data_IF_283602247307
#
_entry.id   IF_283602247307
#
_cell.length_a   1.000
_cell.length_b   1.000
_cell.length_c   1.000
_cell.angle_alpha   90.00
_cell.angle_beta   90.00
_cell.angle_gamma   90.00
#
_symmetry.space_group_name_H-M   'P 1'
#
loop_
_entity.id
_entity.type
_entity.pdbx_description
1 polymer ?
#
# COMPACT_ATOMS: atom_id res chain seq x y z
N UNK A 1 60.57 -59.94 -31.99
CA UNK A 1 59.89 -60.23 -31.19
C UNK A 1 59.10 -59.29 -30.44
N UNK A 2 57.71 -58.45 -30.98
CA UNK A 2 57.55 -56.92 -30.31
C UNK A 2 56.35 -57.18 -29.50
N UNK A 3 56.18 -56.70 -28.27
CA UNK A 3 54.84 -56.96 -27.43
C UNK A 3 54.32 -55.66 -28.35
N UNK A 4 53.07 -55.54 -28.17
CA UNK A 4 51.83 -54.64 -28.64
C UNK A 4 51.28 -54.30 -27.23
N UNK A 5 51.41 -52.98 -26.60
CA UNK A 5 51.12 -52.53 -25.91
C UNK A 5 49.64 -51.91 -26.34
N UNK A 6 48.23 -51.62 -25.04
CA UNK A 6 46.92 -51.26 -25.95
C UNK A 6 47.04 -50.32 -25.77
N UNK A 7 46.16 -49.26 -26.80
CA UNK A 7 46.18 -47.98 -26.57
C UNK A 7 44.70 -47.80 -25.96
N UNK A 8 44.58 -48.01 -24.56
CA UNK A 8 43.53 -47.67 -23.42
C UNK A 8 43.58 -45.95 -23.03
N UNK A 9 42.86 -45.57 -24.17
CA UNK A 9 43.29 -43.99 -23.73
C UNK A 9 41.96 -43.40 -24.06
N UNK A 10 41.64 -43.04 -25.70
CA UNK A 10 40.36 -42.29 -26.25
C UNK A 10 38.94 -42.95 -26.19
N UNK A 11 39.04 -44.27 -26.29
CA UNK A 11 37.19 -44.89 -26.11
C UNK A 11 36.54 -44.20 -25.17
N UNK A 12 37.33 -44.65 -23.77
CA UNK A 12 36.55 -44.22 -22.41
C UNK A 12 35.76 -42.92 -22.51
N UNK A 13 36.64 -41.58 -23.20
CA UNK A 13 36.16 -40.32 -22.64
C UNK A 13 35.13 -40.23 -23.77
N UNK A 14 35.02 -40.63 -24.89
CA UNK A 14 33.71 -40.73 -25.87
C UNK A 14 32.81 -40.98 -24.99
N UNK A 15 32.29 -42.91 -24.56
CA UNK A 15 31.57 -42.96 -24.15
C UNK A 15 31.17 -42.12 -22.41
N UNK A 16 31.58 -41.55 -22.10
CA UNK A 16 31.52 -41.21 -20.62
C UNK A 16 30.66 -39.81 -21.11
N UNK A 17 31.40 -39.24 -21.88
CA UNK A 17 30.26 -37.74 -22.67
C UNK A 17 28.64 -38.25 -23.35
N UNK A 18 28.69 -39.53 -23.97
CA UNK A 18 27.79 -39.82 -24.64
C UNK A 18 26.58 -40.09 -23.57
N UNK A 19 27.18 -41.19 -22.33
CA UNK A 19 25.99 -41.80 -21.20
C UNK A 19 25.76 -40.16 -20.67
N UNK A 20 26.94 -39.71 -20.02
CA UNK A 20 26.30 -38.31 -19.31
C UNK A 20 25.26 -37.33 -20.31
N UNK A 21 25.07 -36.64 -21.54
CA UNK A 21 24.26 -36.28 -22.37
C UNK A 21 22.95 -37.36 -22.71
N UNK A 22 23.27 -38.44 -22.51
CA UNK A 22 21.66 -39.68 -22.79
C UNK A 22 21.42 -39.34 -20.87
N UNK A 23 21.88 -39.33 -20.06
CA UNK A 23 21.37 -38.94 -18.76
C UNK A 23 20.62 -37.54 -18.79
N UNK A 24 21.58 -36.34 -19.11
CA UNK A 24 20.73 -35.26 -19.18
C UNK A 24 19.92 -35.12 -20.14
N UNK A 25 19.34 -35.97 -21.66
CA UNK A 25 18.30 -35.97 -22.52
C UNK A 25 17.24 -37.06 -22.18
N UNK A 26 17.50 -38.03 -21.14
CA UNK A 26 16.75 -39.13 -21.03
C UNK A 26 16.42 -39.76 -19.38
N UNK A 27 17.21 -39.19 -18.62
CA UNK A 27 17.16 -40.30 -16.69
C UNK A 27 17.19 -39.10 -15.88
N UNK A 28 16.24 -38.23 -15.83
CA UNK A 28 15.93 -38.25 -14.11
C UNK A 28 14.44 -37.85 -14.45
N UNK A 29 13.63 -37.98 -15.16
CA UNK A 29 12.11 -37.56 -15.21
C UNK A 29 11.76 -38.87 -14.23
N UNK A 30 12.40 -38.74 -13.43
CA UNK A 30 11.03 -39.29 -11.92
C UNK A 30 10.18 -37.92 -11.77
N UNK A 31 8.76 -38.36 -12.09
CA UNK A 31 8.06 -37.40 -11.33
C UNK A 31 7.74 -37.09 -10.04
N UNK A 32 9.03 -36.43 -9.98
CA UNK A 32 9.12 -35.11 -8.71
C UNK A 32 8.18 -33.83 -9.03
N UNK A 33 6.65 -34.53 -9.04
CA UNK A 33 5.46 -33.72 -9.71
C UNK A 33 5.57 -33.76 -7.83
N UNK A 34 6.88 -33.05 -7.05
CA UNK A 34 6.29 -31.96 -6.23
C UNK A 34 4.88 -31.07 -7.05
N UNK A 35 4.18 -31.34 -7.52
CA UNK A 35 2.67 -30.86 -6.80
C UNK A 35 2.75 -30.89 -5.38
N UNK A 36 3.14 -29.75 -4.76
CA UNK A 36 2.81 -29.30 -3.56
C UNK A 36 1.19 -29.56 -4.13
N UNK A 37 0.32 -30.68 -3.91
CA UNK A 37 -1.23 -30.53 -3.99
C UNK A 37 -1.42 -29.38 -3.19
N UNK A 38 -1.56 -27.93 -3.98
CA UNK A 38 -2.15 -26.76 -3.11
C UNK A 38 -3.12 -26.99 -2.04
N UNK A 39 -3.08 -27.43 -1.01
CA UNK A 39 -4.16 -27.80 -0.11
C UNK A 39 -5.07 -27.02 -0.84
N UNK A 40 -6.34 -27.46 -0.70
CA UNK A 40 -7.43 -26.95 -0.97
C UNK A 40 -7.61 -25.97 -0.24
N UNK A 41 -7.23 -24.27 -0.52
CA UNK A 41 -7.99 -23.35 0.47
C UNK A 41 -9.17 -23.65 0.96
N UNK A 42 -9.43 -23.86 2.11
CA UNK A 42 -10.68 -24.77 3.51
C UNK A 42 -10.96 -22.71 3.45
N UNK A 43 -11.96 -22.31 3.77
CA UNK A 43 -12.81 -21.45 3.99
C UNK A 43 -13.30 -21.77 5.01
N UNK A 44 -13.26 -20.63 6.54
CA UNK A 44 -14.02 -21.25 7.07
C UNK A 44 -15.34 -20.80 7.74
N UNK A 45 -16.20 -20.84 8.70
CA UNK A 45 -17.90 -20.45 8.26
C UNK A 45 -18.28 -19.46 8.48
N UNK A 46 -17.23 -18.60 9.19
CA UNK A 46 -17.42 -16.81 9.38
C UNK A 46 -16.68 -16.31 7.81
N UNK A 47 -15.64 -16.85 6.94
CA UNK A 47 -15.70 -17.07 5.63
C UNK A 47 -16.62 -17.05 4.75
N UNK A 48 -17.40 -17.89 4.98
CA UNK A 48 -18.54 -18.37 4.34
C UNK A 48 -19.46 -17.26 4.24
N UNK A 49 -20.38 -17.24 5.75
CA UNK A 49 -21.10 -16.61 6.05
C UNK A 49 -21.03 -15.43 5.57
N UNK A 50 -19.61 -14.34 6.11
CA UNK A 50 -19.37 -13.56 5.31
C UNK A 50 -19.54 -12.88 3.88
N UNK A 51 -19.40 -14.17 2.93
CA UNK A 51 -19.37 -14.06 1.34
C UNK A 51 -21.03 -14.61 0.77
N UNK A 52 -21.65 -15.60 1.82
CA UNK A 52 -22.97 -15.46 1.92
C UNK A 52 -23.74 -14.36 1.75
N UNK A 53 -23.64 -13.66 2.92
CA UNK A 53 -24.84 -12.35 2.96
C UNK A 53 -24.89 -11.63 1.87
N UNK A 54 -23.45 -11.54 0.91
CA UNK A 54 -23.19 -10.46 -0.12
C UNK A 54 -23.66 -11.60 -1.89
N UNK A 55 -23.94 -13.17 -1.74
CA UNK A 55 -23.88 -13.65 -2.98
C UNK A 55 -22.73 -13.67 -3.60
N UNK A 56 -21.53 -14.11 -2.81
CA UNK A 56 -20.31 -13.89 -3.64
C UNK A 56 -20.62 -15.39 -4.38
N UNK A 57 -20.31 -15.66 -5.57
CA UNK A 57 -20.22 -16.98 -6.34
C UNK A 57 -18.77 -17.54 -5.54
N UNK A 58 -19.13 -18.84 -5.25
CA UNK A 58 -18.11 -19.96 -5.02
C UNK A 58 -16.49 -19.57 -5.25
N UNK A 59 -16.54 -19.54 -6.94
CA UNK A 59 -15.27 -19.41 -7.27
C UNK A 59 -14.14 -18.14 -7.21
N UNK A 60 -15.23 -17.15 -6.69
CA UNK A 60 -14.62 -15.90 -6.32
C UNK A 60 -13.88 -15.67 -4.86
N UNK A 61 -15.15 -16.22 -3.83
CA UNK A 61 -14.64 -16.68 -2.44
C UNK A 61 -13.00 -16.78 -2.12
N UNK A 62 -12.66 -18.01 -2.98
CA UNK A 62 -11.53 -18.37 -2.81
C UNK A 62 -10.10 -17.57 -2.53
N UNK A 63 -10.64 -16.82 -4.14
CA UNK A 63 -9.56 -15.17 -4.25
C UNK A 63 -10.12 -14.08 -3.41
N UNK A 64 -10.71 -13.80 -3.08
CA UNK A 64 -11.01 -12.60 -1.75
C UNK A 64 -10.02 -13.38 -0.62
N UNK A 65 -10.16 -14.37 -0.36
CA UNK A 65 -9.65 -14.87 0.98
C UNK A 65 -8.32 -14.98 1.06
N UNK A 66 -8.04 -15.37 -0.27
CA UNK A 66 -6.11 -15.05 -0.22
C UNK A 66 -5.44 -14.24 0.30
N UNK A 67 -6.32 -13.10 -0.49
CA UNK A 67 -6.15 -11.59 -0.22
C UNK A 67 -6.44 -11.34 0.70
N UNK A 68 -7.42 -11.59 1.34
CA UNK A 68 -7.65 -11.42 3.05
C UNK A 68 -7.00 -12.02 4.36
N UNK A 69 -6.45 -13.36 3.84
CA UNK A 69 -5.01 -13.89 4.58
C UNK A 69 -3.92 -13.34 4.35
N UNK A 70 -3.37 -12.34 3.24
CA UNK A 70 -2.28 -12.14 3.33
C UNK A 70 -1.52 -11.00 4.63
N UNK A 71 -0.50 -10.68 4.81
CA UNK A 71 -0.16 -9.10 5.16
C UNK A 71 -0.69 -8.08 4.84
N UNK A 72 -1.09 -7.19 5.25
CA UNK A 72 -1.40 -5.89 4.45
C UNK A 72 -0.43 -5.12 3.91
N UNK A 73 -0.82 -4.72 2.98
CA UNK A 73 0.38 -4.17 2.02
C UNK A 73 -0.45 -2.97 1.37
N UNK A 74 0.06 -1.38 1.59
CA UNK A 74 -0.14 -0.57 0.49
C UNK A 74 -0.18 -1.14 -1.30
N UNK A 75 -1.33 -0.46 -2.02
CA UNK A 75 -1.14 -1.00 -3.08
C UNK A 75 -1.03 0.54 -4.05
N UNK A 76 -1.33 1.63 -3.41
CA UNK A 76 -1.41 3.08 -4.32
C UNK A 76 -2.63 3.35 -4.71
N UNK A 77 -3.24 4.47 -4.86
CA UNK A 77 -4.02 5.33 -5.43
C UNK A 77 -4.94 4.96 -6.78
N UNK A 78 -3.61 3.91 -7.53
CA UNK A 78 -4.57 3.87 -9.18
C UNK A 78 -5.22 2.53 -8.51
N UNK A 79 -4.98 2.22 -7.90
CA UNK A 79 -5.82 0.85 -7.16
C UNK A 79 -7.14 1.00 -6.79
N UNK A 80 -7.32 1.71 -6.24
CA UNK A 80 -8.53 3.03 -5.94
C UNK A 80 -9.00 3.32 -6.59
N UNK A 81 -8.26 3.87 -7.65
CA UNK A 81 -8.49 4.06 -8.97
C UNK A 81 -8.88 2.66 -9.86
N UNK A 82 -9.85 2.76 -10.86
CA UNK A 82 -10.33 1.99 -11.83
C UNK A 82 -12.05 1.90 -11.65
N UNK A 83 -12.47 1.02 -12.25
CA UNK A 83 -14.15 0.85 -12.52
C UNK A 83 -15.07 1.43 -11.23
N UNK A 84 -14.25 1.85 -10.40
CA UNK A 84 -15.00 2.12 -8.95
C UNK A 84 -15.10 3.43 -8.16
N UNK A 85 -14.04 3.92 -8.38
CA UNK A 85 -14.27 5.57 -8.17
C UNK A 85 -13.45 6.71 -8.69
N UNK A 86 -13.36 6.54 -9.70
CA UNK A 86 -12.79 7.28 -10.84
C UNK A 86 -12.82 8.79 -10.42
N UNK A 87 -14.41 9.34 -10.31
CA UNK A 87 -14.69 10.43 -10.13
C UNK A 87 -13.71 10.97 -8.45
N UNK A 88 -13.44 10.11 -7.57
CA UNK A 88 -12.56 10.07 -6.67
C UNK A 88 -10.97 10.19 -6.97
N UNK A 89 -10.53 9.62 -7.96
CA UNK A 89 -8.98 10.14 -8.38
C UNK A 89 -9.17 10.76 -8.51
N UNK A 90 -9.91 11.37 -9.74
CA UNK A 90 -9.59 12.66 -10.72
C UNK A 90 -9.50 13.43 -9.93
N UNK A 91 -10.80 13.90 -8.93
CA UNK A 91 -10.70 14.90 -7.58
C UNK A 91 -9.65 14.92 -6.86
N UNK A 92 -8.80 14.00 -6.59
CA UNK A 92 -7.65 13.91 -5.97
C UNK A 92 -6.68 13.99 -6.62
N UNK A 93 -6.30 13.56 -7.76
CA UNK A 93 -4.71 14.40 -8.87
C UNK A 93 -5.33 15.39 -8.84
N UNK A 94 -6.51 16.60 -8.51
CA UNK A 94 -6.26 17.74 -8.77
C UNK A 94 -6.12 18.45 -7.45
N UNK A 95 -6.43 17.72 -5.98
CA UNK A 95 -5.82 18.26 -4.84
C UNK A 95 -4.66 18.48 -4.80
N UNK A 96 -4.42 19.11 -3.40
CA UNK A 96 -2.71 19.51 -2.71
C UNK A 96 -2.42 17.86 -2.63
N UNK A 97 -3.14 17.29 -1.45
CA UNK A 97 -2.67 15.74 -1.76
C UNK A 97 -2.47 14.63 -3.08
N UNK A 98 -2.47 14.89 -3.69
CA UNK A 98 -2.46 14.68 -5.27
C UNK A 98 -1.04 14.95 -5.66
N UNK A 99 -0.38 15.88 -5.38
CA UNK A 99 0.93 16.96 -5.62
C UNK A 99 1.61 17.44 -4.82
N UNK A 100 1.43 16.46 -3.55
CA UNK A 100 2.14 16.86 -2.55
C UNK A 100 3.96 16.35 -2.86
N UNK A 101 4.09 15.67 -3.61
CA UNK A 101 5.77 15.40 -3.62
C UNK A 101 6.59 16.44 -4.49
N UNK A 102 5.53 16.92 -5.42
CA UNK A 102 6.18 18.18 -6.63
C UNK A 102 6.66 19.33 -5.41
N UNK A 103 5.64 19.22 -4.14
CA UNK A 103 5.96 20.79 -3.47
C UNK A 103 7.42 19.84 -2.31
N UNK A 104 7.88 18.93 -2.67
CA UNK A 104 9.36 18.59 -2.25
C UNK A 104 10.62 19.12 -2.85
N UNK A 105 10.12 19.58 -4.27
CA UNK A 105 11.41 19.45 -5.13
C UNK A 105 12.13 20.66 -4.81
N UNK A 106 13.21 20.80 -5.34
CA UNK A 106 14.00 22.63 -5.20
C UNK A 106 13.37 23.00 -6.16
N UNK A 107 13.31 24.51 -5.46
CA UNK A 107 12.68 26.23 -5.99
C UNK A 107 11.35 26.08 -6.15
N UNK A 108 10.49 24.79 -5.68
CA UNK A 108 9.17 25.23 -5.64
C UNK A 108 8.41 25.69 -4.17
N UNK A 109 7.87 26.35 -4.12
CA UNK A 109 7.00 27.11 -2.78
C UNK A 109 8.23 27.75 -1.95
N UNK A 110 9.12 28.21 -2.50
CA UNK A 110 10.30 29.13 -2.04
C UNK A 110 9.97 29.56 -1.03
N UNK A 111 8.98 31.20 -0.83
CA UNK A 111 8.81 31.34 -0.12
C UNK A 111 7.46 31.06 1.28
N UNK A 112 7.52 29.37 1.21
CA UNK A 112 6.88 28.69 2.54
C UNK A 112 8.00 28.20 3.05
N UNK A 113 8.97 27.56 2.10
CA UNK A 113 10.18 27.02 2.91
C UNK A 113 11.32 28.17 3.74
N UNK A 114 11.33 29.08 2.72
CA UNK A 114 11.92 30.24 3.95
C UNK A 114 11.31 30.48 4.96
N UNK A 115 10.08 31.00 5.50
CA UNK A 115 9.24 30.93 6.46
C UNK A 115 9.15 29.90 7.07
N UNK A 116 9.55 28.43 7.17
CA UNK A 116 9.76 27.49 7.72
C UNK A 116 11.11 27.12 8.15
N UNK A 117 12.44 27.92 7.42
CA UNK A 117 13.40 27.66 7.79
C UNK A 117 14.42 26.74 7.12
N UNK A 118 13.77 26.45 5.74
CA UNK A 118 13.81 25.68 5.09
C UNK A 118 14.65 26.05 3.62
N UNK A 119 15.28 25.28 3.85
CA UNK A 119 16.54 25.62 2.25
C UNK A 119 15.52 25.44 1.05
N UNK A 120 15.20 26.43 -0.19
CA UNK A 120 14.21 27.05 -1.21
C UNK A 120 14.71 25.69 -2.55
N UNK A 121 15.99 25.74 -2.51
CA UNK A 121 16.83 24.80 -3.56
C UNK A 121 17.02 23.60 -2.73
N UNK A 122 17.10 23.46 -2.06
CA UNK A 122 17.29 21.62 -1.68
C UNK A 122 16.08 20.98 -1.77
N UNK A 123 16.81 19.84 -2.39
CA UNK A 123 15.84 18.87 -3.07
C UNK A 123 15.70 17.61 -1.64
N UNK A 124 13.99 17.44 -1.62
CA UNK A 124 13.76 17.24 -0.23
C UNK A 124 13.16 15.89 -0.61
N UNK A 125 12.74 15.62 -1.80
CA UNK A 125 12.19 14.23 -2.47
C UNK A 125 12.75 12.68 -1.88
N UNK A 126 14.21 12.60 -1.42
CA UNK A 126 14.81 11.69 -0.78
C UNK A 126 15.03 11.97 0.68
N UNK A 127 14.64 13.17 1.36
CA UNK A 127 14.32 13.63 2.71
C UNK A 127 13.34 12.80 3.41
N UNK A 128 13.98 11.83 4.67
CA UNK A 128 13.09 10.54 5.20
C UNK A 128 11.91 11.16 6.15
N UNK A 129 12.12 12.59 6.64
CA UNK A 129 11.22 13.04 7.63
C UNK A 129 9.85 13.36 6.70
N UNK A 130 10.23 14.59 5.48
CA UNK A 130 9.61 15.15 4.35
C UNK A 130 8.37 14.12 3.85
N UNK A 131 8.69 13.07 3.45
CA UNK A 131 8.45 11.23 2.81
C UNK A 131 7.10 11.32 3.50
N UNK A 132 7.68 10.88 4.81
CA UNK A 132 6.57 10.49 5.46
C UNK A 132 4.76 11.13 5.43
N UNK A 133 4.87 12.32 5.70
CA UNK A 133 3.81 13.07 4.95
C UNK A 133 3.27 13.37 3.80
N UNK A 134 4.37 13.86 2.98
CA UNK A 134 4.17 13.63 1.62
C UNK A 134 4.04 12.39 0.64
N UNK A 135 4.12 11.00 1.37
CA UNK A 135 4.24 10.30 0.24
C UNK A 135 2.93 9.19 0.66
N UNK A 136 2.66 7.82 0.23
CA UNK A 136 1.58 7.03 0.40
C UNK A 136 2.49 5.75 1.37
N UNK A 137 2.40 5.52 2.65
CA UNK A 137 3.11 4.02 3.42
C UNK A 137 4.38 4.11 3.29
N UNK A 138 5.38 5.57 3.27
CA UNK A 138 6.72 5.54 3.11
C UNK A 138 7.33 4.93 4.53
N UNK A 139 7.93 3.25 4.09
CA UNK A 139 8.50 2.86 5.33
C UNK A 139 8.19 1.67 6.14
N UNK A 140 6.81 1.75 5.08
CA UNK A 140 5.90 0.79 5.78
C UNK A 140 5.35 -0.28 4.34
N UNK A 141 4.89 -1.15 4.20
CA UNK A 141 5.11 -2.91 3.31
C UNK A 141 3.89 -2.39 2.55
N UNK A 142 4.98 -2.57 1.06
CA UNK A 142 4.43 -2.03 -0.03
C UNK A 142 4.15 -0.41 -0.29
N UNK A 143 4.06 0.56 0.33
CA UNK A 143 4.12 1.97 0.08
C UNK A 143 5.47 2.65 -0.79
N UNK A 144 5.83 3.75 -0.89
CA UNK A 144 6.40 4.56 -1.07
C UNK A 144 8.10 4.39 -1.09
N UNK A 145 8.65 4.37 -1.90
CA UNK A 145 10.56 3.95 -1.76
C UNK A 145 10.91 5.10 -2.45
N UNK A 146 11.65 6.02 -2.24
CA UNK A 146 12.59 7.37 -2.88
C UNK A 146 13.45 7.21 -4.11
N UNK A 147 14.10 7.89 -4.93
CA UNK A 147 14.91 7.42 -5.58
C UNK A 147 16.45 6.76 -4.66
N UNK A 148 16.51 6.17 -5.40
CA UNK A 148 17.68 5.25 -4.80
C UNK A 148 17.74 3.80 -4.10
N UNK A 149 16.27 3.73 -3.75
CA UNK A 149 15.89 2.27 -2.88
C UNK A 149 16.38 1.03 -3.19
N UNK A 150 17.56 0.94 -2.92
CA UNK A 150 17.76 -0.66 -3.38
C UNK A 150 17.48 -2.04 -2.82
N UNK A 151 17.08 -2.69 -2.74
CA UNK A 151 16.82 -4.34 -2.16
C UNK A 151 18.49 -5.04 -1.73
N UNK A 152 17.95 -6.25 -0.98
CA UNK A 152 19.13 -6.72 -0.58
C UNK A 152 19.97 -7.14 -1.49
N UNK A 153 19.52 -7.60 -2.76
CA UNK A 153 20.63 -7.74 -4.24
C UNK A 153 20.95 -6.57 -4.68
N UNK A 154 21.01 -5.64 -4.32
CA UNK A 154 21.13 -4.28 -5.05
C UNK A 154 20.57 -3.30 -6.01
N UNK A 155 19.44 -4.59 -6.46
CA UNK A 155 18.40 -3.84 -7.41
C UNK A 155 17.51 -2.84 -7.08
N UNK A 156 17.34 -1.91 -8.02
CA UNK A 156 16.60 -0.90 -7.68
C UNK A 156 15.19 -1.51 -7.31
N UNK A 157 14.55 -0.72 -6.41
CA UNK A 157 13.07 -0.77 -5.87
C UNK A 157 12.54 0.96 -5.54
N UNK A 158 13.23 1.51 -6.40
CA UNK A 158 12.17 2.87 -6.04
C UNK A 158 11.08 3.02 -6.92
N UNK A 159 10.34 3.50 -6.24
CA UNK A 159 8.31 3.98 -7.01
C UNK A 159 8.75 4.60 -8.40
N UNK A 160 8.23 4.15 -9.65
CA UNK A 160 8.36 5.56 -10.38
C UNK A 160 6.87 6.21 -10.26
N UNK A 161 7.59 7.56 -10.28
CA UNK A 161 7.36 8.80 -10.40
C UNK A 161 6.20 9.03 -11.81
N UNK A 162 4.99 9.11 -11.67
CA UNK A 162 4.06 9.59 -12.74
C UNK A 162 3.49 10.54 -12.53
N UNK A 163 4.01 11.35 -13.97
CA UNK A 163 2.87 12.64 -13.28
C UNK A 163 1.36 12.40 -14.53
N UNK A 164 1.11 11.61 -15.15
CA UNK A 164 -0.09 11.36 -15.69
C UNK A 164 -0.88 10.61 -15.02
N UNK A 165 -0.28 9.51 -13.95
CA UNK A 165 -0.84 8.81 -13.02
C UNK A 165 -0.56 8.69 -12.19
N UNK A 166 -0.86 9.73 -11.26
CA UNK A 166 -0.14 9.60 -9.66
C UNK A 166 -0.57 8.34 -8.85
N UNK A 167 0.37 7.74 -8.12
CA UNK A 167 0.22 6.75 -7.53
C UNK A 167 0.60 7.05 -5.90
N UNK A 168 1.66 6.33 -5.49
CA UNK A 168 2.26 6.53 -4.16
C UNK A 168 3.44 7.13 -3.40
N UNK A 169 4.09 7.96 -4.70
CA UNK A 169 4.47 9.18 -4.67
C UNK A 169 4.12 10.78 -3.77
N UNK A 170 2.89 10.36 -4.14
CA UNK A 170 1.59 11.55 -3.46
C UNK A 170 0.92 11.19 -2.04
N UNK A 171 0.28 11.58 -1.38
CA UNK A 171 -0.44 11.60 -0.12
C UNK A 171 -2.20 10.95 -0.86
N UNK A 172 -2.03 9.91 -0.82
CA UNK A 172 -3.11 9.07 -2.01
C UNK A 172 -4.05 8.44 -0.60
N UNK A 173 -5.01 7.85 -1.53
CA UNK A 173 -6.48 7.27 -0.36
C UNK A 173 -6.14 6.52 0.91
N UNK A 174 -5.19 5.57 0.77
CA UNK A 174 -4.61 4.68 1.63
C UNK A 174 -3.80 5.77 2.81
N UNK A 175 -3.69 6.78 2.86
CA UNK A 175 -3.26 7.91 3.73
C UNK A 175 -4.32 8.36 5.19
N UNK A 176 -5.47 8.26 4.49
CA UNK A 176 -6.80 8.45 5.06
C UNK A 176 -7.54 7.24 5.43
N UNK A 177 -7.53 6.59 4.52
CA UNK A 177 -8.74 5.54 4.34
C UNK A 177 -7.99 4.47 5.04
N UNK A 178 -6.59 3.96 5.45
CA UNK A 178 -6.15 2.69 5.85
C UNK A 178 -5.39 2.93 6.61
N UNK A 179 -5.07 1.85 7.51
CA UNK A 179 -4.04 1.30 8.69
C UNK A 179 -2.43 1.40 8.93
N UNK A 180 -3.07 0.02 7.46
CA UNK A 180 -1.91 -0.24 6.84
C UNK A 180 -1.57 -0.78 5.50
N UNK A 181 -2.39 -0.07 4.43
CA UNK A 181 -2.40 -0.36 3.02
C UNK A 181 -3.88 -1.08 2.86
N UNK A 182 -4.59 -0.65 1.89
CA UNK A 182 -5.73 -1.01 1.51
C UNK A 182 -5.85 -2.52 0.43
N UNK A 183 -4.62 -3.34 0.89
CA UNK A 183 -4.45 -4.43 -0.29
C UNK A 183 -5.83 -5.50 0.21
N UNK A 184 -6.22 -5.48 1.50
CA UNK A 184 -7.04 -6.29 2.18
C UNK A 184 -8.95 -5.78 2.10
N UNK A 185 -9.09 -4.64 2.66
CA UNK A 185 -10.38 -4.03 2.58
C UNK A 185 -10.84 -4.15 1.00
N UNK A 186 -10.19 -3.47 0.27
CA UNK A 186 -10.32 -3.45 -1.01
C UNK A 186 -10.99 -5.20 -1.69
N UNK A 187 -10.60 -6.37 -1.06
CA UNK A 187 -10.77 -7.50 -1.41
C UNK A 187 -12.59 -7.23 -1.04
N UNK A 188 -12.73 -6.85 0.47
CA UNK A 188 -13.86 -7.02 0.88
C UNK A 188 -14.68 -5.84 -0.16
N UNK A 189 -14.67 -4.76 -0.50
CA UNK A 189 -15.43 -3.56 -1.21
C UNK A 189 -15.66 -4.26 -2.33
N UNK A 190 -14.64 -5.19 -2.54
CA UNK A 190 -15.01 -5.42 -4.33
C UNK A 190 -16.14 -7.16 -4.22
N UNK A 191 -15.67 -7.09 -3.44
CA UNK A 191 -16.66 -9.02 -3.14
C UNK A 191 -18.19 -8.26 -2.82
N UNK A 192 -18.52 -7.52 -1.83
CA UNK A 192 -19.87 -6.78 -1.62
C UNK A 192 -20.31 -6.11 -2.38
N UNK A 193 -19.50 -5.48 -3.68
CA UNK A 193 -19.95 -4.42 -4.86
C UNK A 193 -20.08 -3.57 -4.18
N UNK A 194 -19.72 -2.99 -2.78
CA UNK A 194 -20.05 -1.50 -2.28
C UNK A 194 -20.99 -1.94 -1.21
N UNK A 195 -21.94 -3.51 -0.72
CA UNK A 195 -22.46 -3.83 0.23
C UNK A 195 -21.93 -3.55 1.90
N UNK A 196 -20.81 -3.41 1.67
CA UNK A 196 -20.37 -3.68 3.43
C UNK A 196 -20.44 -2.70 4.77
N UNK A 197 -20.70 -3.21 5.51
CA UNK A 197 -20.79 -2.26 6.72
C UNK A 197 -19.44 -1.64 7.14
N UNK A 198 -19.34 -0.35 7.77
CA UNK A 198 -18.17 -0.29 8.24
C UNK A 198 -17.05 -1.68 9.13
N UNK A 199 -17.61 -2.24 10.01
CA UNK A 199 -17.27 -2.97 10.53
C UNK A 199 -16.15 -4.38 9.78
N UNK A 200 -17.00 -4.23 8.58
CA UNK A 200 -16.45 -5.54 7.84
C UNK A 200 -14.98 -5.35 7.20
N UNK A 201 -14.98 -3.72 6.89
CA UNK A 201 -13.79 -3.08 6.20
C UNK A 201 -12.56 -2.73 7.52
N UNK A 202 -13.36 -2.63 8.61
CA UNK A 202 -12.16 -2.04 9.84
C UNK A 202 -11.19 -3.01 10.00
N UNK A 203 -12.37 -4.52 10.22
CA UNK A 203 -11.57 -5.69 10.47
C UNK A 203 -10.08 -6.27 9.61
N UNK A 204 -9.98 -4.83 8.62
CA UNK A 204 -8.83 -5.50 7.48
C UNK A 204 -8.36 -4.08 6.96
N UNK A 205 -8.55 -2.94 8.04
CA UNK A 205 -7.90 -1.63 8.55
C UNK A 205 -8.12 -0.74 7.32
N UNK A 206 -9.57 -0.61 7.61
CA UNK A 206 -9.99 0.73 6.66
C UNK A 206 -10.28 1.47 8.05
N UNK A 207 -10.02 2.74 7.91
CA UNK A 207 -10.42 3.17 9.56
C UNK A 207 -11.51 4.56 8.58
N UNK A 208 -12.09 4.84 9.73
CA UNK A 208 -13.47 5.83 9.89
C UNK A 208 -13.21 7.21 10.77
N UNK A 209 -12.24 7.49 11.36
CA UNK A 209 -11.97 8.52 12.60
C UNK A 209 -10.72 9.44 11.55
N UNK A 210 -11.58 9.96 10.57
CA UNK A 210 -11.12 10.90 9.80
C UNK A 210 -10.52 12.41 10.34
N UNK A 211 -11.27 12.73 11.18
CA UNK A 211 -10.75 13.80 12.25
C UNK A 211 -9.06 13.53 12.73
N UNK A 212 -9.51 12.33 13.04
CA UNK A 212 -8.09 11.87 14.09
C UNK A 212 -6.94 11.79 12.58
N UNK A 213 -7.59 10.93 11.81
CA UNK A 213 -6.28 10.58 10.91
C UNK A 213 -5.70 11.78 10.32
N UNK A 214 -6.53 12.99 10.11
CA UNK A 214 -5.58 14.03 9.62
C UNK A 214 -4.65 15.04 10.25
N UNK A 215 -4.94 14.42 12.07
CA UNK A 215 -3.48 14.84 12.62
C UNK A 215 -2.23 14.22 12.38
N UNK A 216 -1.99 12.73 11.82
CA UNK A 216 -1.27 12.12 11.91
C UNK A 216 0.11 12.92 10.86
N UNK A 217 -0.37 14.44 9.87
CA UNK A 217 0.88 15.20 9.27
C UNK A 217 0.17 16.18 9.36
N UNK A 218 -0.87 17.11 9.88
CA UNK A 218 -1.44 18.38 9.43
C UNK A 218 -1.12 18.81 11.52
N UNK A 219 -0.79 18.13 11.92
CA UNK A 219 -0.95 18.81 13.75
C UNK A 219 0.46 17.45 14.23
N UNK A 220 1.39 17.21 13.43
CA UNK A 220 2.25 16.25 13.59
C UNK A 220 3.72 17.59 13.80
N UNK A 221 4.22 17.02 15.02
CA UNK A 221 5.05 17.72 16.01
C UNK A 221 5.89 18.24 15.02
N UNK A 222 6.55 17.20 13.92
CA UNK A 222 7.83 17.23 13.11
C UNK A 222 7.02 17.87 11.82
N UNK A 223 6.25 18.27 11.56
CA UNK A 223 5.64 19.32 10.42
C UNK A 223 6.09 20.74 10.66
N UNK A 224 7.10 21.30 9.65
CA UNK A 224 7.87 22.59 9.60
C UNK A 224 6.65 23.54 9.65
N UNK A 225 5.51 23.43 9.00
CA UNK A 225 4.08 24.24 9.07
C UNK A 225 3.56 24.15 9.74
N UNK A 226 3.97 25.30 10.77
CA UNK A 226 2.99 24.92 11.99
C UNK A 226 2.15 26.11 12.47
N UNK A 227 1.13 26.13 13.12
CA UNK A 227 0.59 28.08 13.92
C UNK A 227 1.50 29.34 14.12
N UNK A 228 2.35 28.71 14.77
CA UNK A 228 3.80 29.12 14.51
C UNK A 228 4.70 30.27 14.11
N UNK A 229 4.65 29.53 12.79
CA UNK A 229 5.12 29.98 12.03
C UNK A 229 4.44 30.61 10.75
N UNK A 230 2.93 30.61 10.75
CA UNK A 230 1.87 31.41 10.14
C UNK A 230 0.14 30.89 10.54
N UNK A 231 -0.47 31.77 10.89
CA UNK A 231 -1.73 31.09 10.86
C UNK A 231 -2.26 30.28 9.80
N UNK A 232 -2.03 30.34 8.77
CA UNK A 232 -2.59 28.99 7.46
C UNK A 232 -2.38 27.77 7.89
N UNK A 233 -1.49 27.95 8.83
CA UNK A 233 -1.37 26.21 9.02
C UNK A 233 -2.10 26.01 9.95
N UNK A 234 -2.70 26.51 10.70
CA UNK A 234 -4.13 26.26 11.78
C UNK A 234 -4.83 25.45 11.27
N UNK A 235 -4.89 24.05 11.57
CA UNK A 235 -5.89 23.23 10.85
C UNK A 235 -7.08 23.00 11.68
N UNK A 236 -8.24 23.16 10.98
CA UNK A 236 -9.94 22.71 10.95
C UNK A 236 -9.92 21.85 9.91
N UNK A 237 -10.51 20.47 10.60
CA UNK A 237 -11.38 19.45 10.21
C UNK A 237 -12.03 19.74 9.31
N UNK A 238 -13.34 20.10 9.65
CA UNK A 238 -14.64 20.46 9.17
C UNK A 238 -14.35 21.14 7.96
N UNK A 239 -13.39 22.14 7.81
CA UNK A 239 -13.06 22.87 6.61
C UNK A 239 -12.18 21.92 5.52
N UNK A 240 -11.20 21.56 6.18
CA UNK A 240 -10.77 20.78 5.37
C UNK A 240 -10.84 19.67 4.97
N UNK A 241 -11.66 18.86 5.34
CA UNK A 241 -12.44 17.78 4.69
C UNK A 241 -13.00 17.84 3.39
N UNK A 242 -13.82 18.94 3.33
CA UNK A 242 -14.37 19.37 1.76
C UNK A 242 -13.18 19.36 0.96
N UNK A 243 -12.30 19.81 1.06
CA UNK A 243 -11.27 20.22 -0.10
C UNK A 243 -10.13 18.71 -0.37
N UNK A 244 -10.46 17.40 0.17
CA UNK A 244 -9.70 16.45 -0.28
C UNK A 244 -9.95 16.26 -1.65
N UNK A 245 -11.10 15.74 -2.25
CA UNK A 245 -11.64 15.19 -3.32
C UNK A 245 -13.23 15.89 -3.87
N UNK A 246 -13.26 17.03 -4.09
CA UNK A 246 -14.16 17.33 -5.02
C UNK A 246 -14.86 16.53 -6.09
N UNK A 247 -15.72 15.87 -5.63
CA UNK A 247 -16.25 14.81 -6.63
C UNK A 247 -16.99 15.29 -7.84
N UNK A 248 -17.83 16.76 -7.37
CA UNK A 248 -19.19 16.92 -7.92
C UNK A 248 -18.80 17.43 -9.36
N UNK A 249 -17.36 17.86 -9.25
CA UNK A 249 -16.71 18.42 -10.48
C UNK A 249 -16.00 17.25 -11.48
N UNK A 250 -16.39 15.56 -11.33
CA UNK A 250 -15.84 14.79 -12.28
C UNK A 250 -16.58 13.83 -12.10
N UNK A 251 -17.92 14.21 -12.09
CA UNK A 251 -18.70 12.70 -12.38
C UNK A 251 -19.45 13.27 -13.98
N UNK A 252 -19.75 12.07 -15.13
CA UNK A 252 -20.20 12.12 -16.39
C UNK A 252 -20.40 10.83 -16.50
N UNK A 253 -20.67 10.37 -18.24
CA UNK A 253 -21.74 9.26 -18.41
C UNK A 253 -20.55 8.09 -17.94
N UNK A 254 -19.30 8.30 -18.64
CA UNK A 254 -18.26 7.26 -18.26
C UNK A 254 -17.97 6.59 -17.09
N UNK A 255 -18.26 7.51 -15.79
CA UNK A 255 -18.42 6.78 -14.80
C UNK A 255 -19.64 6.79 -13.50
N UNK A 256 -20.90 7.00 -14.25
CA UNK A 256 -22.11 7.20 -13.64
C UNK A 256 -22.40 5.65 -12.69
N UNK A 257 -21.77 4.94 -13.57
CA UNK A 257 -22.43 3.69 -12.99
C UNK A 257 -21.08 3.09 -11.58
N UNK A 258 -20.59 4.14 -10.85
CA UNK A 258 -19.09 4.37 -10.04
C UNK A 258 -19.98 4.97 -8.86
N UNK A 259 -21.26 5.21 -8.96
CA UNK A 259 -21.72 6.35 -8.07
C UNK A 259 -21.84 5.46 -6.73
N UNK A 260 -21.90 5.48 -5.32
CA UNK A 260 -21.41 4.56 -4.33
C UNK A 260 -23.03 4.70 -3.89
N UNK A 261 -23.92 3.70 -3.83
CA UNK A 261 -25.32 3.92 -3.57
C UNK A 261 -25.63 3.66 -2.17
N UNK A 262 -24.78 2.67 -0.94
CA UNK A 262 -25.01 3.17 0.13
C UNK A 262 -24.10 3.74 1.23
N UNK A 263 -23.48 5.01 0.38
CA UNK A 263 -22.74 5.95 1.12
C UNK A 263 -23.64 6.49 2.64
N UNK A 264 -24.51 7.14 2.05
CA UNK A 264 -25.59 8.01 2.87
C UNK A 264 -26.06 7.08 4.30
N UNK A 265 -26.22 5.60 3.89
CA UNK A 265 -26.51 4.48 4.82
C UNK A 265 -25.48 4.32 5.58
N UNK A 266 -24.30 3.93 5.32
CA UNK A 266 -23.32 3.95 5.66
C UNK A 266 -22.75 5.29 6.58
N UNK A 267 -22.58 6.65 6.52
CA UNK A 267 -22.61 7.55 7.11
C UNK A 267 -23.54 7.91 8.34
N UNK A 268 -24.43 6.93 8.25
CA UNK A 268 -25.80 6.65 10.00
C UNK A 268 -24.55 5.97 10.89
N UNK A 269 -23.98 5.12 10.37
CA UNK A 269 -23.32 3.63 10.92
C UNK A 269 -22.16 4.55 11.70
N UNK A 270 -21.87 3.79 13.30
CA UNK A 270 -20.85 4.41 13.90
C UNK A 270 -19.71 3.25 13.91
N UNK A 271 -18.79 3.23 13.07
CA UNK A 271 -17.62 2.19 13.28
C UNK A 271 -16.40 2.31 14.53
N UNK A 272 -16.16 1.25 14.62
CA UNK A 272 -15.00 1.42 15.80
C UNK A 272 -13.94 2.29 16.33
N UNK A 273 -13.30 2.87 14.77
CA UNK A 273 -12.52 3.61 15.25
C UNK A 273 -13.14 5.23 15.24
N UNK A 274 -14.69 5.12 15.10
CA UNK A 274 -14.96 6.55 14.95
C UNK A 274 -15.09 6.96 16.76
N UNK A 275 -15.94 5.30 17.32
CA UNK A 275 -15.82 5.09 18.93
C UNK A 275 -14.36 5.45 19.56
N UNK A 276 -14.23 4.85 19.05
CA UNK A 276 -12.69 4.78 19.76
C UNK A 276 -11.48 4.85 18.64
N UNK A 277 -10.88 6.48 18.39
CA UNK A 277 -9.90 6.40 17.51
C UNK A 277 -8.70 5.81 17.77
N UNK A 278 -8.01 4.78 16.80
CA UNK A 278 -6.55 4.90 16.53
C UNK A 278 -5.20 5.20 16.82
N UNK A 279 -4.13 5.18 17.43
CA UNK A 279 -3.42 5.42 17.89
C UNK A 279 -2.58 5.97 16.68
N UNK A 280 -1.69 7.71 16.21
CA UNK A 280 -1.14 7.66 15.13
C UNK A 280 0.33 7.44 15.83
N UNK A 281 0.64 7.05 14.60
CA UNK A 281 2.11 6.76 15.12
C UNK A 281 2.77 7.64 14.44
N UNK A 282 3.62 7.55 15.68
CA UNK A 282 5.29 8.62 16.12
C UNK A 282 6.38 8.38 15.19
N UNK A 283 7.40 8.84 14.81
CA UNK A 283 8.86 8.45 14.37
C UNK A 283 9.58 9.11 14.23
N UNK A 284 11.30 8.80 14.16
CA UNK A 284 12.30 9.94 14.07
C UNK A 284 13.43 9.00 13.53
N UNK A 285 14.21 9.79 12.87
CA UNK A 285 14.99 9.59 12.54
C UNK A 285 16.49 9.00 13.30
N UNK A 286 16.69 7.69 12.90
CA UNK A 286 18.13 6.74 13.26
C UNK A 286 18.74 6.41 12.21
N UNK A 287 20.31 7.13 12.09
CA UNK A 287 21.49 6.85 11.47
C UNK A 287 20.61 6.99 9.83
N UNK A 288 20.26 8.24 9.86
CA UNK A 288 19.87 8.86 8.67
C UNK A 288 18.61 8.36 8.18
N UNK A 289 17.94 7.42 9.05
CA UNK A 289 16.36 6.37 8.69
C UNK A 289 15.24 6.59 8.98
N UNK A 290 14.31 6.65 8.72
CA UNK A 290 13.04 6.90 9.41
C UNK A 290 12.79 5.67 10.05
N UNK A 291 12.60 5.92 11.49
CA UNK A 291 12.05 4.83 12.35
C UNK A 291 10.81 4.98 13.09
N UNK A 292 9.97 4.46 13.07
CA UNK A 292 8.47 4.50 13.78
C UNK A 292 8.80 4.34 15.26
N UNK A 293 8.55 4.87 16.20
CA UNK A 293 8.50 4.96 17.76
C UNK A 293 8.19 3.11 18.03
N UNK A 294 8.73 2.57 19.03
CA UNK A 294 8.07 1.53 19.41
C UNK A 294 7.00 1.62 19.91
N UNK A 295 5.71 0.82 19.81
CA UNK A 295 4.44 0.75 20.12
C UNK A 295 3.64 1.90 19.84
N UNK A 296 4.24 2.97 19.03
CA UNK A 296 3.01 3.93 18.20
C UNK A 296 2.61 3.13 17.32
N UNK A 297 2.78 2.07 16.34
CA UNK A 297 1.94 1.76 15.16
C UNK A 297 0.66 1.17 15.43
N UNK A 298 -0.38 2.01 14.71
CA UNK A 298 -1.64 1.51 14.59
C UNK A 298 -1.93 0.27 14.63
N UNK A 299 -1.09 -0.07 13.65
CA UNK A 299 -1.16 -1.54 13.11
C UNK A 299 -0.18 -2.83 13.70
N UNK A 300 -0.50 -4.12 14.47
CA UNK A 300 0.80 -4.64 15.13
C UNK A 300 0.72 -6.29 14.19
N UNK A 301 1.39 -5.71 13.23
CA UNK A 301 1.64 -7.12 12.50
C UNK A 301 1.89 -8.58 13.01
N UNK A 302 2.13 -8.25 14.38
CA UNK A 302 2.68 -9.31 14.71
C UNK A 302 1.31 -10.44 15.08
N UNK A 303 0.87 -9.65 16.25
CA UNK A 303 -0.86 -10.33 16.57
C UNK A 303 -1.76 -10.08 15.71
N UNK A 304 -1.39 -9.22 14.70
CA UNK A 304 -2.64 -8.89 13.88
C UNK A 304 -4.29 -7.95 14.27
N UNK A 305 -3.69 -7.39 15.24
CA UNK A 305 -4.88 -6.66 15.91
C UNK A 305 -4.56 -4.86 15.37
N UNK A 306 -5.16 -3.93 15.93
CA UNK A 306 -5.14 -2.89 15.68
C UNK A 306 -5.17 -1.97 17.36
N UNK A 307 -4.23 -1.29 17.33
CA UNK A 307 -4.07 -0.48 18.69
C UNK A 307 -5.02 1.51 18.57
N UNK A 308 -5.83 0.61 19.50
CA UNK A 308 -7.07 2.43 19.84
C UNK A 308 -6.21 3.07 20.68
N UNK A 309 -6.29 4.13 21.08
CA UNK A 309 -6.31 5.33 22.00
C UNK A 309 -6.76 4.85 23.24
N UNK A 310 -5.97 4.53 24.24
CA UNK A 310 -6.86 4.58 26.00
C UNK A 310 -7.42 5.88 25.75
N UNK A 311 -8.74 5.40 26.33
CA UNK A 311 -9.40 6.56 27.30
C UNK A 311 -8.66 7.22 28.43
#
# INVERSE_FOLDING_TARGET
VKKVTLVVGKALKFLSLFMVALLLVFGAGGEVDAKKKKKKLKLTDEENALFDRWDVKPKKRKKAVKDLRKKPKFVGAVKCNGSCHDPYYQAWTKSPHGNTYNLLKAGVRKEAKERAKLDPEKDYTTTPLCLRCHTTGYRQRGGFKPAGSKNKKGKDTATKIDPIEPNKEQVGCEMCHSVAGGSQFRAIMKSSKGDFNKADTEKYGQRWDYANVCTRCHTHPNTPFQPSVHDKYKFNFEERKLKVHKIADFWNEDNADQKLEHVDERAKEQGQTEKTPLVIEDFKIKKGKLKFKKGTKPYNSKKKTFRYKKD
#
